data_IF_769776571772
#
_entry.id   IF_769776571772
#
_cell.length_a   1.000
_cell.length_b   1.000
_cell.length_c   1.000
_cell.angle_alpha   90.00
_cell.angle_beta   90.00
_cell.angle_gamma   90.00
#
_symmetry.space_group_name_H-M   'P 1'
#
loop_
_entity.id
_entity.type
_entity.pdbx_description
1 polymer ?
#
# COMPACT_ATOMS: atom_id res chain seq x y z
N UNK A 1 -48.21 37.91 -70.65
CA UNK A 1 -47.90 36.47 -70.61
C UNK A 1 -46.36 36.66 -69.90
N UNK A 2 -45.38 37.23 -70.73
CA UNK A 2 -43.54 37.25 -70.37
C UNK A 2 -43.56 37.69 -69.09
N UNK A 3 -44.35 38.48 -68.67
CA UNK A 3 -43.94 39.33 -67.01
C UNK A 3 -44.45 38.02 -66.14
N UNK A 4 -45.54 37.14 -66.11
CA UNK A 4 -45.76 36.43 -65.12
C UNK A 4 -44.67 35.34 -65.15
N UNK A 5 -44.37 34.35 -66.56
CA UNK A 5 -43.55 33.87 -66.65
C UNK A 5 -41.70 34.47 -65.66
N UNK A 6 -41.45 35.32 -66.24
CA UNK A 6 -40.13 36.21 -65.36
C UNK A 6 -40.17 36.36 -63.45
N UNK A 7 -41.61 36.52 -63.19
CA UNK A 7 -41.72 36.56 -61.83
C UNK A 7 -41.76 35.33 -61.22
N UNK A 8 -42.36 34.56 -62.29
CA UNK A 8 -42.37 32.87 -61.18
C UNK A 8 -41.10 31.98 -61.35
N UNK A 9 -40.47 32.39 -62.32
CA UNK A 9 -38.89 31.82 -62.53
C UNK A 9 -37.81 32.93 -61.12
N UNK A 10 -38.40 34.11 -61.35
CA UNK A 10 -37.71 35.17 -60.12
C UNK A 10 -37.67 34.62 -58.51
N UNK A 11 -39.15 34.28 -58.50
CA UNK A 11 -39.75 33.71 -57.39
C UNK A 11 -39.08 32.14 -57.15
N UNK A 12 -38.79 31.37 -57.90
CA UNK A 12 -38.18 30.41 -57.42
C UNK A 12 -36.91 30.07 -57.47
N UNK A 13 -36.10 31.12 -58.14
CA UNK A 13 -34.52 30.88 -58.03
C UNK A 13 -34.32 32.13 -56.40
N UNK A 14 -35.17 33.08 -56.04
CA UNK A 14 -34.99 33.48 -54.76
C UNK A 14 -35.42 32.77 -53.70
N UNK A 15 -36.60 31.76 -53.71
CA UNK A 15 -36.57 30.64 -52.75
C UNK A 15 -36.07 29.78 -52.54
N UNK A 16 -35.15 29.21 -53.91
CA UNK A 16 -34.38 28.48 -54.34
C UNK A 16 -32.98 29.00 -52.88
N UNK A 17 -32.59 30.09 -53.34
CA UNK A 17 -31.52 30.97 -52.79
C UNK A 17 -31.94 30.97 -51.47
N UNK A 18 -32.75 31.40 -50.65
CA UNK A 18 -32.99 31.61 -49.47
C UNK A 18 -33.06 30.42 -48.55
N UNK A 19 -33.59 29.26 -49.47
CA UNK A 19 -33.46 27.83 -48.82
C UNK A 19 -32.27 26.97 -48.91
N UNK A 20 -31.43 27.53 -49.85
CA UNK A 20 -29.78 27.14 -49.55
C UNK A 20 -29.30 27.59 -48.52
N UNK A 21 -29.58 28.98 -48.46
CA UNK A 21 -28.44 29.39 -47.36
C UNK A 21 -29.22 29.00 -45.60
N UNK A 22 -30.40 28.95 -45.57
CA UNK A 22 -31.02 28.08 -44.41
C UNK A 22 -30.19 26.94 -44.30
N UNK A 23 -30.51 25.90 -45.12
CA UNK A 23 -29.40 24.84 -45.47
C UNK A 23 -27.98 24.79 -44.87
N UNK A 24 -27.61 25.86 -45.77
CA UNK A 24 -25.99 25.96 -45.09
C UNK A 24 -25.74 26.29 -43.59
N UNK A 25 -26.23 27.08 -43.30
CA UNK A 25 -26.33 27.52 -41.65
C UNK A 25 -26.91 26.40 -40.49
N UNK A 26 -26.88 25.31 -41.13
CA UNK A 26 -27.76 24.26 -40.34
C UNK A 26 -26.38 23.34 -40.71
N UNK A 27 -25.96 23.34 -41.77
CA UNK A 27 -25.06 22.10 -41.74
C UNK A 27 -23.63 22.98 -40.46
N UNK A 28 -23.38 24.32 -40.85
CA UNK A 28 -22.55 25.09 -39.99
C UNK A 28 -22.51 24.84 -38.66
N UNK A 29 -24.51 24.43 -38.36
CA UNK A 29 -24.39 24.02 -36.71
C UNK A 29 -24.33 23.23 -36.34
N UNK A 30 -24.62 22.05 -37.06
CA UNK A 30 -24.08 20.36 -36.98
C UNK A 30 -22.67 20.28 -36.96
N UNK A 31 -21.77 20.64 -37.84
CA UNK A 31 -20.46 20.78 -37.88
C UNK A 31 -20.13 21.31 -36.68
N UNK A 32 -20.50 21.88 -35.82
CA UNK A 32 -20.14 22.43 -34.50
C UNK A 32 -20.39 21.30 -33.43
N UNK A 33 -21.91 21.31 -33.76
CA UNK A 33 -22.49 20.38 -32.26
C UNK A 33 -21.67 19.24 -32.60
N UNK A 34 -21.42 18.72 -33.85
CA UNK A 34 -20.93 17.51 -33.93
C UNK A 34 -19.47 17.20 -33.23
N UNK A 35 -18.54 18.39 -33.66
CA UNK A 35 -17.70 19.18 -33.42
C UNK A 35 -16.92 18.62 -31.83
N UNK A 36 -18.09 19.86 -30.77
CA UNK A 36 -17.97 20.01 -29.44
C UNK A 36 -18.12 18.45 -28.69
N UNK A 37 -18.80 17.44 -29.55
CA UNK A 37 -19.20 16.19 -28.95
C UNK A 37 -18.40 14.95 -29.20
N UNK A 38 -17.28 15.01 -30.23
CA UNK A 38 -15.53 14.52 -30.57
C UNK A 38 -15.14 15.03 -29.77
N UNK A 39 -14.92 16.67 -29.45
CA UNK A 39 -13.81 16.99 -29.14
C UNK A 39 -13.86 16.51 -27.35
N UNK A 40 -14.91 15.97 -26.94
CA UNK A 40 -14.59 16.06 -25.53
C UNK A 40 -13.84 14.62 -25.35
N UNK A 41 -13.05 14.77 -24.11
CA UNK A 41 -11.38 14.30 -23.68
C UNK A 41 -12.51 13.45 -21.98
N UNK A 42 -11.79 11.99 -21.36
CA UNK A 42 -12.19 11.71 -20.55
C UNK A 42 -11.26 12.04 -19.24
N UNK A 43 -10.03 12.04 -19.63
CA UNK A 43 -8.86 12.68 -19.26
C UNK A 43 -9.29 14.13 -18.45
N UNK A 44 -10.08 14.50 -18.79
CA UNK A 44 -10.27 16.16 -18.49
C UNK A 44 -10.44 16.52 -16.86
N UNK A 45 -11.17 15.41 -15.91
CA UNK A 45 -11.46 15.52 -14.81
C UNK A 45 -10.10 15.48 -14.19
N UNK A 46 -8.90 14.65 -14.74
CA UNK A 46 -7.89 14.43 -14.49
C UNK A 46 -6.85 15.91 -14.14
N UNK A 47 -7.03 16.20 -14.82
CA UNK A 47 -6.28 16.98 -15.77
C UNK A 47 -6.66 18.62 -14.98
N UNK A 48 -8.08 18.50 -14.30
CA UNK A 48 -8.62 19.50 -13.95
C UNK A 48 -8.12 19.28 -12.02
N UNK A 49 -7.25 18.23 -11.44
CA UNK A 49 -6.85 17.76 -10.47
C UNK A 49 -8.08 17.19 -9.82
N UNK A 50 -9.44 16.46 -10.14
CA UNK A 50 -9.96 15.42 -9.70
C UNK A 50 -9.39 14.42 -9.48
N UNK A 51 -10.37 13.46 -8.54
CA UNK A 51 -9.89 11.85 -8.73
C UNK A 51 -11.19 10.93 -8.91
N UNK A 52 -11.85 10.91 -9.87
CA UNK A 52 -12.47 9.99 -10.07
C UNK A 52 -12.27 8.70 -10.87
N UNK A 53 -13.43 7.68 -9.81
CA UNK A 53 -13.21 6.57 -9.99
C UNK A 53 -13.48 5.92 -11.91
N UNK A 54 -13.06 4.78 -11.60
CA UNK A 54 -12.81 3.85 -12.71
C UNK A 54 -14.56 4.13 -13.56
N UNK A 55 -15.79 4.30 -12.93
CA UNK A 55 -16.67 4.78 -13.53
C UNK A 55 -17.26 5.59 -13.91
N UNK A 56 -16.25 6.54 -14.16
CA UNK A 56 -16.33 8.23 -14.54
C UNK A 56 -15.83 7.61 -16.33
N UNK A 57 -14.25 6.73 -16.62
CA UNK A 57 -14.18 6.08 -17.70
C UNK A 57 -15.41 5.49 -18.98
N UNK A 58 -16.04 4.56 -17.46
CA UNK A 58 -16.64 3.49 -18.17
C UNK A 58 -18.36 4.19 -18.50
N UNK A 59 -18.91 5.17 -18.29
CA UNK A 59 -19.61 6.06 -18.17
C UNK A 59 -19.54 7.46 -19.25
N UNK A 60 -18.05 7.83 -19.17
CA UNK A 60 -17.58 8.75 -20.72
C UNK A 60 -18.21 8.16 -21.94
N UNK A 61 -17.45 6.46 -21.99
CA UNK A 61 -17.72 6.11 -23.54
C UNK A 61 -18.59 5.30 -23.94
N UNK A 62 -19.68 4.93 -22.44
CA UNK A 62 -21.21 4.87 -22.81
C UNK A 62 -22.06 5.83 -23.16
N UNK A 63 -21.87 7.01 -22.76
CA UNK A 63 -22.46 8.25 -22.92
C UNK A 63 -22.26 8.86 -24.42
N UNK A 64 -21.11 8.75 -24.61
CA UNK A 64 -20.08 9.19 -26.36
C UNK A 64 -20.72 8.20 -27.08
N UNK A 65 -20.91 6.93 -26.68
CA UNK A 65 -21.79 5.54 -27.65
C UNK A 65 -23.01 5.96 -28.03
N UNK A 66 -23.90 6.58 -26.29
CA UNK A 66 -25.10 6.81 -26.90
C UNK A 66 -25.53 7.81 -27.51
N UNK A 67 -24.78 9.02 -27.62
CA UNK A 67 -24.63 10.24 -28.36
C UNK A 67 -24.80 10.06 -29.54
N UNK A 68 -23.33 9.30 -30.01
CA UNK A 68 -22.99 9.22 -31.39
C UNK A 68 -24.29 8.28 -32.58
N UNK A 69 -24.76 7.51 -31.92
CA UNK A 69 -25.21 6.61 -31.99
C UNK A 69 -26.93 7.17 -32.45
N UNK A 70 -27.42 8.40 -31.19
CA UNK A 70 -28.25 9.16 -31.78
C UNK A 70 -28.27 9.89 -32.73
N UNK A 71 -27.27 10.59 -33.16
CA UNK A 71 -26.78 11.63 -34.30
C UNK A 71 -26.81 10.94 -35.31
N UNK A 72 -25.78 9.75 -35.22
CA UNK A 72 -25.79 8.68 -36.38
C UNK A 72 -27.52 8.56 -37.46
N UNK A 73 -28.31 8.37 -36.32
CA UNK A 73 -29.74 8.17 -36.58
C UNK A 73 -30.35 8.80 -37.04
N UNK A 74 -29.98 10.43 -36.59
CA UNK A 74 -30.51 11.48 -37.21
C UNK A 74 -30.20 11.85 -38.71
N UNK A 75 -28.63 11.98 -38.71
CA UNK A 75 -27.66 11.70 -40.20
C UNK A 75 -28.78 11.11 -41.06
N UNK A 76 -28.75 9.62 -40.63
CA UNK A 76 -29.32 8.61 -41.68
C UNK A 76 -31.29 8.78 -41.81
N UNK A 77 -32.21 9.78 -40.93
CA UNK A 77 -33.30 10.31 -41.66
C UNK A 77 -33.41 11.05 -43.14
N UNK A 78 -34.52 10.63 -43.41
CA UNK A 78 -35.09 10.98 -44.46
C UNK A 78 -34.86 12.68 -45.02
N UNK A 79 -35.38 13.60 -43.93
CA UNK A 79 -35.15 14.69 -44.31
C UNK A 79 -33.37 14.93 -44.02
N UNK A 80 -32.66 14.34 -44.04
CA UNK A 80 -30.81 14.87 -44.08
C UNK A 80 -31.06 14.65 -45.15
N UNK A 81 -31.11 13.42 -45.67
CA UNK A 81 -31.32 12.65 -46.99
C UNK A 81 -31.26 14.25 -47.96
N UNK A 82 -32.61 14.36 -47.95
CA UNK A 82 -33.02 15.42 -48.57
C UNK A 82 -32.06 16.66 -48.50
N UNK A 83 -31.39 17.05 -47.77
CA UNK A 83 -31.19 18.49 -47.56
C UNK A 83 -29.28 18.15 -48.34
N UNK A 84 -29.21 16.74 -48.08
CA UNK A 84 -28.14 16.12 -48.85
C UNK A 84 -28.19 16.41 -50.26
N UNK A 85 -29.33 15.88 -50.75
CA UNK A 85 -29.76 15.76 -52.44
C UNK A 85 -29.51 17.19 -52.87
N UNK A 86 -30.13 18.50 -52.19
CA UNK A 86 -29.88 19.83 -52.32
C UNK A 86 -28.96 20.50 -52.62
N UNK A 87 -27.58 20.13 -51.30
CA UNK A 87 -26.43 20.47 -51.59
C UNK A 87 -25.55 20.04 -52.82
N UNK A 88 -25.76 18.81 -52.75
CA UNK A 88 -24.75 18.17 -54.40
C UNK A 88 -25.88 18.78 -55.24
N UNK A 89 -26.99 18.89 -55.26
CA UNK A 89 -27.33 19.07 -57.01
C UNK A 89 -27.26 21.27 -57.20
N UNK A 90 -27.24 21.57 -55.87
CA UNK A 90 -26.68 22.86 -55.76
C UNK A 90 -25.46 23.20 -55.76
N UNK A 91 -24.42 22.10 -56.01
CA UNK A 91 -22.88 22.21 -55.77
C UNK A 91 -22.42 23.10 -54.98
N UNK A 92 -23.20 23.23 -53.68
CA UNK A 92 -23.00 24.51 -52.41
C UNK A 92 -21.39 24.28 -51.55
N UNK A 93 -20.89 25.09 -51.70
CA UNK A 93 -19.17 24.93 -50.95
C UNK A 93 -19.53 23.97 -49.68
N UNK A 94 -21.06 23.88 -49.11
CA UNK A 94 -20.90 23.59 -47.17
C UNK A 94 -20.88 21.71 -47.66
N UNK A 95 -21.18 21.28 -49.09
CA UNK A 95 -20.82 19.89 -48.90
C UNK A 95 -20.00 18.70 -48.66
N UNK A 96 -18.92 19.90 -48.92
CA UNK A 96 -17.43 18.88 -48.00
C UNK A 96 -17.66 18.90 -46.49
N UNK A 97 -18.10 19.84 -46.31
CA UNK A 97 -18.08 19.71 -44.91
C UNK A 97 -19.64 18.70 -43.93
N UNK A 98 -20.27 18.83 -44.65
CA UNK A 98 -21.51 17.68 -44.47
C UNK A 98 -21.06 16.49 -44.38
N UNK A 99 -20.07 15.82 -45.73
CA UNK A 99 -19.39 14.79 -46.02
C UNK A 99 -18.62 14.30 -44.47
N UNK A 100 -17.70 15.27 -44.11
CA UNK A 100 -16.51 15.07 -43.15
C UNK A 100 -17.70 15.20 -41.49
N UNK A 101 -19.01 15.56 -41.41
CA UNK A 101 -19.81 15.36 -40.31
C UNK A 101 -20.31 14.36 -40.14
N UNK A 102 -20.49 13.21 -41.37
CA UNK A 102 -21.06 11.84 -41.55
C UNK A 102 -19.54 10.49 -41.49
N UNK A 103 -18.39 11.24 -41.98
CA UNK A 103 -17.18 10.56 -41.78
C UNK A 103 -16.72 10.55 -40.54
N UNK A 104 -17.06 11.27 -39.71
CA UNK A 104 -16.94 11.99 -38.38
C UNK A 104 -17.33 10.83 -37.50
N UNK A 105 -18.73 11.07 -37.31
CA UNK A 105 -19.26 10.43 -36.89
C UNK A 105 -19.69 8.96 -36.79
N UNK A 106 -19.70 8.60 -38.05
CA UNK A 106 -19.03 6.76 -38.36
C UNK A 106 -17.98 6.48 -37.89
N UNK A 107 -17.19 7.03 -37.43
CA UNK A 107 -15.57 6.60 -37.27
C UNK A 107 -15.73 6.87 -35.81
N UNK A 108 -16.34 8.14 -35.10
CA UNK A 108 -16.57 8.33 -33.77
C UNK A 108 -17.34 7.28 -32.81
N UNK A 109 -18.66 6.63 -33.49
CA UNK A 109 -18.98 5.74 -33.59
C UNK A 109 -18.15 4.39 -33.64
N UNK A 110 -17.74 3.94 -34.21
CA UNK A 110 -16.76 2.69 -34.67
C UNK A 110 -16.08 2.78 -33.18
N UNK A 111 -15.18 3.69 -33.34
CA UNK A 111 -14.03 4.04 -31.60
C UNK A 111 -15.01 3.46 -30.45
N UNK A 112 -16.06 4.50 -30.31
CA UNK A 112 -16.74 4.60 -29.10
C UNK A 112 -17.11 2.70 -29.23
N UNK A 113 -17.88 2.46 -29.56
CA UNK A 113 -18.13 0.52 -29.88
C UNK A 113 -16.97 -0.19 -29.75
N UNK A 114 -16.28 0.12 -30.23
CA UNK A 114 -15.04 -0.80 -29.94
C UNK A 114 -14.80 -0.90 -28.40
N UNK A 115 -14.43 0.52 -27.83
CA UNK A 115 -14.06 0.81 -26.68
C UNK A 115 -15.08 0.51 -25.36
N UNK A 116 -16.50 0.52 -26.13
CA UNK A 116 -17.15 0.01 -24.83
C UNK A 116 -17.10 -1.50 -24.81
N UNK A 117 -17.26 -2.55 -26.17
CA UNK A 117 -16.99 -3.84 -25.81
C UNK A 117 -15.57 -3.99 -25.14
N UNK A 118 -14.78 -3.97 -25.38
CA UNK A 118 -13.27 -4.22 -24.80
C UNK A 118 -13.06 -3.30 -23.32
N UNK A 119 -13.50 -2.83 -22.95
CA UNK A 119 -13.91 -2.16 -21.77
C UNK A 119 -14.85 -2.87 -20.51
N UNK A 120 -16.22 -3.64 -21.62
CA UNK A 120 -16.70 -4.40 -20.10
C UNK A 120 -16.68 -5.69 -19.42
N UNK A 121 -15.66 -6.37 -19.72
CA UNK A 121 -15.13 -7.01 -18.92
C UNK A 121 -14.09 -6.42 -17.73
N UNK A 122 -13.44 -5.67 -17.88
CA UNK A 122 -13.04 -4.92 -16.67
C UNK A 122 -13.79 -4.07 -16.15
N UNK A 123 -14.99 -3.24 -16.30
CA UNK A 123 -16.05 -3.03 -15.79
C UNK A 123 -16.48 -3.74 -14.66
N UNK A 124 -16.38 -5.53 -15.10
CA UNK A 124 -17.28 -6.21 -14.30
C UNK A 124 -16.42 -6.36 -13.21
N UNK A 125 -15.11 -6.59 -13.67
CA UNK A 125 -14.09 -6.95 -12.45
C UNK A 125 -13.99 -6.13 -11.41
N UNK A 126 -13.93 -4.86 -11.75
CA UNK A 126 -13.91 -3.48 -11.08
C UNK A 126 -15.14 -3.29 -10.41
N UNK A 127 -15.93 -3.56 -10.58
CA UNK A 127 -17.62 -3.46 -9.92
C UNK A 127 -17.43 -4.37 -8.74
N UNK A 128 -16.93 -6.25 -9.44
CA UNK A 128 -16.92 -6.72 -7.69
C UNK A 128 -15.50 -6.42 -6.73
N UNK A 129 -14.02 -5.75 -7.25
CA UNK A 129 -13.36 -5.42 -6.60
C UNK A 129 -14.01 -4.64 -5.44
N UNK A 130 -15.02 -3.25 -6.19
CA UNK A 130 -15.82 -2.45 -4.85
C UNK A 130 -16.49 -3.13 -3.63
N UNK A 131 -16.62 -4.32 -4.57
CA UNK A 131 -17.52 -5.24 -3.58
C UNK A 131 -16.64 -5.80 -2.41
N UNK A 132 -15.93 -6.44 -2.85
CA UNK A 132 -14.82 -6.92 -1.80
C UNK A 132 -13.65 -6.30 -0.26
N UNK A 133 -14.14 -6.91 0.53
CA UNK A 133 -13.41 -6.65 1.74
C UNK A 133 -11.82 -6.99 1.71
N UNK A 134 -11.41 -5.88 2.65
CA UNK A 134 -10.22 -6.55 3.05
C UNK A 134 -9.63 -7.59 3.92
N UNK A 135 -9.64 -8.21 3.81
CA UNK A 135 -9.59 -9.65 4.61
C UNK A 135 -7.72 -10.07 4.93
N UNK A 136 -7.97 -10.40 5.99
CA UNK A 136 -6.18 -10.57 6.36
C UNK A 136 -5.83 -12.11 5.72
N UNK A 137 -4.79 -12.04 5.21
CA UNK A 137 -3.82 -13.45 4.51
C UNK A 137 -3.59 -14.08 6.43
N UNK A 138 -4.69 -14.57 6.84
CA UNK A 138 -4.19 -15.70 7.63
C UNK A 138 -2.90 -16.49 7.01
N UNK A 139 -2.17 -17.00 7.92
CA UNK A 139 -1.14 -17.86 7.44
C UNK A 139 -1.64 -18.96 6.45
N UNK A 140 -1.23 -19.13 5.55
CA UNK A 140 -1.87 -19.99 4.16
C UNK A 140 -2.12 -21.89 5.38
N UNK A 141 -3.39 -22.04 5.76
CA UNK A 141 -4.00 -22.97 6.18
C UNK A 141 -3.35 -24.35 5.40
N UNK A 142 -2.99 -25.19 5.69
CA UNK A 142 -1.81 -26.31 4.85
C UNK A 142 -2.83 -26.67 3.53
N UNK A 143 -3.25 -27.37 2.95
CA UNK A 143 -3.96 -27.92 1.83
C UNK A 143 -5.02 -29.07 2.39
N UNK A 144 -5.63 -28.35 2.73
CA UNK A 144 -6.72 -29.40 3.00
C UNK A 144 -7.29 -30.18 1.91
N UNK A 145 -7.08 -31.77 1.99
CA UNK A 145 -7.78 -32.43 0.92
C UNK A 145 -8.78 -31.90 -0.25
N UNK A 146 -8.91 -32.50 -1.50
CA UNK A 146 -10.97 -32.56 -1.97
C UNK A 146 -11.75 -33.04 -1.30
N UNK A 147 -12.76 -31.96 -1.66
CA UNK A 147 -13.88 -32.92 -0.73
C UNK A 147 -14.25 -33.96 -1.63
N UNK A 148 -15.45 -35.01 -1.33
CA UNK A 148 -15.71 -35.65 -2.02
C UNK A 148 -16.32 -35.42 -3.11
N UNK A 149 -16.68 -35.79 -4.46
CA UNK A 149 -17.07 -35.63 -5.62
C UNK A 149 -18.72 -35.80 -5.36
N UNK A 150 -19.43 -34.53 -5.12
CA UNK A 150 -21.21 -34.83 -4.86
C UNK A 150 -21.97 -33.36 -4.57
N UNK A 151 -21.10 -32.34 -4.38
CA UNK A 151 -22.29 -31.03 -3.92
C UNK A 151 -21.72 -29.90 -4.80
N UNK A 152 -22.30 -29.94 -6.11
CA UNK A 152 -22.61 -28.67 -6.82
C UNK A 152 -23.30 -27.49 -6.00
N UNK A 153 -22.71 -27.37 -4.97
CA UNK A 153 -23.11 -26.04 -4.32
C UNK A 153 -21.58 -25.14 -3.97
N UNK A 154 -22.11 -23.63 -4.68
CA UNK A 154 -20.92 -23.30 -5.05
C UNK A 154 -20.32 -22.35 -4.06
N UNK A 155 -19.30 -23.39 -3.61
CA UNK A 155 -17.92 -22.91 -2.50
C UNK A 155 -17.06 -21.43 -3.35
N UNK A 156 -17.66 -20.61 -3.39
CA UNK A 156 -17.17 -18.90 -3.40
C UNK A 156 -16.29 -18.72 -1.86
N UNK A 157 -14.94 -19.24 -2.40
CA UNK A 157 -13.92 -18.56 -1.45
C UNK A 157 -14.27 -17.02 -1.72
N UNK A 158 -14.39 -16.21 -0.59
CA UNK A 158 -14.36 -14.88 -0.78
C UNK A 158 -13.69 -14.21 -2.05
N UNK A 159 -13.81 -13.69 -2.67
CA UNK A 159 -12.65 -13.29 -3.14
C UNK A 159 -11.67 -12.33 -2.56
N UNK A 160 -10.32 -12.61 -2.44
CA UNK A 160 -9.04 -11.52 -1.47
C UNK A 160 -9.07 -10.70 -2.97
N UNK A 161 -8.57 -9.19 -1.66
CA UNK A 161 -8.66 -7.73 -2.81
C UNK A 161 -7.69 -8.44 -3.41
N UNK A 162 -6.20 -8.92 -3.28
CA UNK A 162 -5.05 -9.48 -4.58
C UNK A 162 -5.10 -9.91 -5.21
N UNK A 163 -6.04 -11.18 -5.00
CA UNK A 163 -6.54 -12.20 -6.94
C UNK A 163 -6.82 -11.06 -7.78
N UNK A 164 -7.48 -10.53 -7.17
CA UNK A 164 -8.81 -9.59 -8.03
C UNK A 164 -7.66 -8.26 -8.80
N UNK A 165 -6.79 -7.36 -8.01
CA UNK A 165 -6.00 -6.76 -8.31
C UNK A 165 -5.17 -7.25 -9.69
N UNK A 166 -4.43 -8.20 -10.11
CA UNK A 166 -4.08 -9.09 -10.46
C UNK A 166 -5.03 -9.08 -11.77
N UNK A 167 -6.10 -9.64 -11.61
CA UNK A 167 -7.25 -10.08 -12.61
C UNK A 167 -7.79 -8.64 -13.04
N UNK A 168 -7.75 -7.70 -12.62
CA UNK A 168 -8.02 -6.59 -13.23
C UNK A 168 -6.81 -5.77 -13.97
N UNK A 169 -5.41 -6.42 -13.41
CA UNK A 169 -4.48 -5.59 -14.77
C UNK A 169 -3.78 -6.29 -15.66
N UNK A 170 -4.16 -7.38 -15.93
CA UNK A 170 -4.06 -8.47 -17.08
C UNK A 170 -5.06 -8.13 -17.25
N UNK A 171 -6.57 -8.32 -17.30
CA UNK A 171 -7.58 -7.93 -18.17
C UNK A 171 -7.58 -6.30 -18.98
N UNK A 172 -6.74 -5.50 -18.04
CA UNK A 172 -6.38 -4.20 -18.64
C UNK A 172 -5.22 -4.22 -19.46
N UNK A 173 -4.39 -5.00 -19.87
CA UNK A 173 -3.34 -5.62 -20.38
C UNK A 173 -4.22 -6.71 -21.52
N UNK A 174 -5.20 -7.14 -21.32
CA UNK A 174 -5.77 -7.44 -22.93
C UNK A 174 -6.93 -6.45 -23.65
N UNK A 175 -6.97 -5.33 -22.30
CA UNK A 175 -7.82 -4.33 -23.62
C UNK A 175 -6.89 -3.44 -24.12
N UNK A 176 -5.90 -3.65 -23.69
CA UNK A 176 -4.40 -2.56 -24.32
C UNK A 176 -3.99 -3.44 -25.93
N UNK A 177 -4.04 -4.45 -25.66
CA UNK A 177 -3.41 -5.57 -26.47
C UNK A 177 -4.79 -5.92 -27.68
N UNK A 178 -5.96 -6.29 -27.79
CA UNK A 178 -6.98 -6.27 -28.59
C UNK A 178 -7.66 -5.10 -28.85
N UNK A 179 -8.18 -3.80 -28.10
CA UNK A 179 -8.47 -2.53 -28.92
C UNK A 179 -8.32 -1.87 -29.40
N UNK A 180 -8.79 -2.20 -30.68
CA UNK A 180 -8.30 -0.88 -31.91
C UNK A 180 -8.16 0.39 -31.58
N UNK A 181 -8.75 1.67 -30.94
CA UNK A 181 -8.82 2.63 -30.38
C UNK A 181 -8.04 2.61 -28.82
N UNK A 182 -8.56 1.88 -27.87
CA UNK A 182 -8.56 2.02 -26.45
C UNK A 182 -6.81 1.73 -26.40
N UNK A 183 -6.26 1.42 -27.13
CA UNK A 183 -4.94 1.02 -27.02
C UNK A 183 -3.73 2.30 -27.50
N UNK A 184 -3.69 3.01 -26.77
CA UNK A 184 -2.98 4.48 -26.58
C UNK A 184 -2.62 4.90 -25.34
N UNK A 185 -1.53 5.28 -25.35
CA UNK A 185 -0.82 5.57 -23.77
C UNK A 185 -1.23 6.19 -22.90
N UNK A 186 -2.36 7.54 -23.33
CA UNK A 186 -3.33 8.61 -22.86
C UNK A 186 -4.18 7.73 -22.44
N UNK A 187 -4.89 7.22 -22.87
CA UNK A 187 -6.30 6.31 -22.73
C UNK A 187 -6.09 5.24 -21.33
N UNK A 188 -4.92 4.49 -21.41
CA UNK A 188 -4.18 3.19 -20.29
C UNK A 188 -4.20 4.20 -19.14
N UNK A 189 -3.32 5.48 -18.79
CA UNK A 189 -3.02 6.63 -18.13
C UNK A 189 -4.45 6.85 -17.12
N UNK A 190 -5.07 7.20 -18.07
CA UNK A 190 -6.70 7.26 -17.81
C UNK A 190 -7.33 6.38 -16.56
N UNK A 191 -7.61 5.16 -17.24
CA UNK A 191 -8.34 4.13 -16.29
C UNK A 191 -7.20 3.69 -15.56
N UNK A 192 -5.89 3.73 -15.01
CA UNK A 192 -5.14 3.18 -14.65
C UNK A 192 -4.74 4.16 -13.12
N UNK A 193 -5.13 5.85 -13.61
CA UNK A 193 -5.55 6.66 -12.64
C UNK A 193 -6.54 6.40 -11.66
N UNK A 194 -7.73 6.01 -12.17
CA UNK A 194 -8.75 5.71 -11.93
C UNK A 194 -8.79 4.48 -10.93
N UNK A 195 -8.18 3.58 -11.33
CA UNK A 195 -7.83 2.02 -10.54
C UNK A 195 -7.25 2.83 -8.92
N UNK A 196 -6.36 3.40 -9.22
CA UNK A 196 -5.43 4.17 -8.16
C UNK A 196 -6.65 4.48 -7.64
N UNK A 197 -7.10 5.45 -7.86
CA UNK A 197 -7.95 6.06 -7.07
C UNK A 197 -8.99 5.59 -6.14
N UNK A 198 -9.66 4.32 -6.78
CA UNK A 198 -10.54 3.36 -6.16
C UNK A 198 -9.74 2.98 -5.20
N UNK A 199 -8.31 2.23 -5.25
CA UNK A 199 -7.98 1.49 -4.53
C UNK A 199 -7.64 2.49 -2.91
N UNK A 200 -7.37 3.68 -3.25
CA UNK A 200 -6.86 4.75 -2.37
C UNK A 200 -8.55 4.77 -1.69
N UNK A 201 -9.35 4.88 -2.34
CA UNK A 201 -10.52 5.24 -1.35
C UNK A 201 -11.19 3.78 -0.53
N UNK A 202 -10.80 2.99 -0.93
CA UNK A 202 -11.13 1.81 -0.55
C UNK A 202 -10.46 1.26 0.64
N UNK A 203 -8.76 1.70 0.58
CA UNK A 203 -7.91 1.85 2.02
C UNK A 203 -8.51 2.82 2.76
N UNK A 204 -8.25 4.09 2.41
CA UNK A 204 -9.13 4.79 3.43
C UNK A 204 -10.42 4.47 3.84
N UNK A 205 -11.55 3.87 3.15
CA UNK A 205 -12.54 3.62 4.17
C UNK A 205 -12.32 2.58 4.89
N UNK A 206 -11.64 1.40 4.32
CA UNK A 206 -10.94 0.46 5.23
C UNK A 206 -10.51 0.93 6.54
N UNK A 207 -9.32 1.70 6.45
CA UNK A 207 -8.27 2.05 7.61
C UNK A 207 -9.37 3.08 8.79
N UNK A 208 -10.46 4.21 8.28
CA UNK A 208 -10.61 5.04 8.35
C UNK A 208 -9.91 6.27 9.02
N UNK A 209 -10.00 7.69 8.04
CA UNK A 209 -8.86 9.01 8.91
C UNK A 209 -9.09 8.82 9.57
N UNK A 210 -10.76 8.98 10.87
CA UNK A 210 -11.02 9.38 12.15
C UNK A 210 -10.36 8.70 13.05
N UNK A 211 -10.15 7.09 12.74
CA UNK A 211 -9.87 6.12 13.62
C UNK A 211 -8.17 5.97 13.51
N UNK A 212 -8.14 5.77 12.38
CA UNK A 212 -6.20 5.23 11.88
C UNK A 212 -5.48 5.96 12.83
N UNK A 213 -5.51 7.03 13.57
CA UNK A 213 -3.98 7.33 14.46
C UNK A 213 -4.63 6.97 15.89
N UNK A 214 -6.17 6.64 15.93
CA UNK A 214 -6.47 6.44 17.65
C UNK A 214 -6.36 5.53 18.00
N UNK A 215 -6.12 4.98 17.14
CA UNK A 215 -5.68 3.08 17.46
C UNK A 215 -4.75 2.97 18.25
N UNK A 216 -3.67 4.29 17.95
CA UNK A 216 -2.38 4.62 18.37
C UNK A 216 -2.42 4.25 20.76
N UNK A 217 -3.35 4.59 20.55
CA UNK A 217 -4.34 4.90 22.56
C UNK A 217 -5.00 3.71 22.67
N UNK A 218 -5.01 2.40 22.14
CA UNK A 218 -5.64 1.16 22.98
C UNK A 218 -5.64 0.06 21.78
N UNK A 219 -5.56 0.32 20.82
CA UNK A 219 -5.64 -1.06 19.28
C UNK A 219 -4.31 -0.75 18.35
N UNK A 220 -3.24 -1.04 18.83
CA UNK A 220 -1.54 -0.69 18.36
C UNK A 220 -1.64 -1.73 17.32
N UNK A 221 -1.67 -3.04 17.96
CA UNK A 221 -1.62 -4.46 17.20
C UNK A 221 -2.17 -4.37 16.18
N UNK A 222 -3.82 -4.29 16.41
CA UNK A 222 -4.52 -4.73 15.55
C UNK A 222 -4.63 -3.37 14.07
N UNK A 223 -4.40 -2.32 14.97
CA UNK A 223 -4.17 -1.16 13.50
C UNK A 223 -3.48 -1.86 12.65
N UNK A 224 -2.16 -1.43 13.67
CA UNK A 224 -0.81 -1.91 12.79
C UNK A 224 -1.19 -2.88 11.69
N UNK A 225 -1.42 -4.62 12.09
CA UNK A 225 -2.17 -5.22 11.31
C UNK A 225 -2.84 -4.93 9.79
N UNK A 226 -4.04 -3.93 10.00
CA UNK A 226 -4.79 -3.34 8.78
C UNK A 226 -3.85 -2.39 8.00
N UNK A 227 -3.45 -1.75 8.63
CA UNK A 227 -1.86 -0.69 8.07
C UNK A 227 -1.04 -1.61 7.11
N UNK A 228 -0.48 -3.03 7.59
CA UNK A 228 0.51 -3.15 6.84
C UNK A 228 -0.49 -4.61 6.07
N UNK A 229 -1.24 -4.85 6.13
CA UNK A 229 -2.06 -5.60 4.95
C UNK A 229 -2.77 -4.43 3.82
N UNK A 230 -2.87 -3.13 4.25
CA UNK A 230 -3.09 -2.11 3.03
C UNK A 230 -1.75 -1.81 2.14
N UNK A 231 -0.68 -1.67 2.88
CA UNK A 231 0.65 -1.32 2.69
C UNK A 231 0.81 -3.00 1.20
N UNK A 232 0.48 -3.96 1.70
CA UNK A 232 0.83 -5.07 0.85
C UNK A 232 -0.16 -4.82 -0.34
N UNK A 233 -1.35 -4.46 -0.02
CA UNK A 233 -2.36 -4.38 -1.05
C UNK A 233 -1.86 -3.59 -2.72
N UNK A 234 -1.45 -2.34 -1.39
CA UNK A 234 -1.41 -1.21 -3.04
C UNK A 234 0.26 -1.75 -3.43
N UNK A 235 1.06 -2.57 -2.20
CA UNK A 235 2.13 -2.96 -3.28
C UNK A 235 1.81 -4.00 -3.88
N UNK A 236 0.72 -4.73 -3.77
CA UNK A 236 0.21 -5.85 -4.77
C UNK A 236 -0.09 -4.71 -6.25
N UNK A 237 -0.56 -4.05 -6.13
CA UNK A 237 -0.56 -3.22 -7.22
C UNK A 237 0.43 -2.98 -8.26
N UNK A 238 1.36 -2.43 -7.39
CA UNK A 238 2.40 -1.95 -8.09
C UNK A 238 3.17 -3.12 -9.21
N UNK A 239 3.47 -4.03 -7.96
CA UNK A 239 3.91 -5.38 -8.70
C UNK A 239 3.33 -6.04 -9.58
N UNK A 240 2.03 -6.01 -9.75
CA UNK A 240 1.42 -6.79 -10.68
C UNK A 240 1.50 -6.07 -11.92
N UNK A 241 1.79 -4.65 -12.18
CA UNK A 241 1.45 -4.29 -13.08
C UNK A 241 3.04 -4.24 -13.60
N UNK A 242 4.07 -4.30 -13.11
CA UNK A 242 5.54 -4.80 -13.38
C UNK A 242 5.62 -6.66 -13.77
N UNK A 243 4.78 -7.25 -13.31
CA UNK A 243 4.91 -8.53 -13.52
C UNK A 243 4.22 -8.65 -14.76
N UNK A 244 3.08 -7.64 -15.39
CA UNK A 244 2.47 -8.19 -16.25
C UNK A 244 2.70 -7.32 -17.25
N UNK A 245 4.28 -7.20 -17.89
CA UNK A 245 5.01 -7.29 -19.14
C UNK A 245 4.82 -7.79 -20.39
N UNK A 246 4.41 -9.54 -20.06
CA UNK A 246 3.99 -10.21 -21.49
C UNK A 246 2.71 -10.26 -20.93
N UNK A 247 2.04 -10.08 -22.95
CA UNK A 247 3.04 -9.93 -23.69
C UNK A 247 3.05 -8.70 -24.46
N UNK A 248 2.83 -7.91 -23.44
CA UNK A 248 3.23 -5.73 -24.07
C UNK A 248 3.40 -5.30 -23.22
N UNK A 249 4.89 -4.41 -22.92
CA UNK A 249 5.65 -3.62 -22.50
C UNK A 249 4.60 -1.90 -22.67
N UNK A 250 4.19 -1.57 -21.39
CA UNK A 250 3.34 0.10 -21.26
C UNK A 250 4.61 1.34 -22.25
N UNK A 251 3.80 1.65 -23.19
CA UNK A 251 5.28 3.10 -24.01
C UNK A 251 4.92 3.95 -23.37
N UNK A 252 4.72 4.08 -22.09
CA UNK A 252 5.17 5.30 -20.98
C UNK A 252 5.65 5.00 -19.90
N UNK A 253 6.29 6.20 -18.94
CA UNK A 253 6.91 6.18 -17.79
C UNK A 253 5.96 5.65 -16.77
N UNK A 254 6.25 4.97 -16.06
CA UNK A 254 4.88 4.43 -14.39
C UNK A 254 4.32 5.87 -13.86
N UNK A 255 5.96 6.86 -13.11
CA UNK A 255 5.06 7.65 -12.59
C UNK A 255 4.15 8.66 -13.27
N UNK A 256 4.03 8.56 -14.42
CA UNK A 256 2.21 9.38 -15.19
C UNK A 256 1.23 8.62 -14.51
N UNK A 257 0.99 7.11 -14.18
CA UNK A 257 0.04 6.79 -13.79
C UNK A 257 -0.20 6.65 -12.25
N UNK A 258 1.06 5.83 -11.84
CA UNK A 258 1.40 5.95 -10.06
C UNK A 258 1.69 7.28 -9.62
N UNK A 259 2.22 8.56 -9.61
CA UNK A 259 3.25 9.28 -8.68
C UNK A 259 1.88 9.44 -7.15
N UNK A 260 0.30 9.67 -7.78
CA UNK A 260 -0.23 9.91 -6.60
C UNK A 260 -0.83 8.64 -5.36
N UNK A 261 -0.27 7.54 -6.42
CA UNK A 261 0.04 6.01 -5.46
C UNK A 261 0.82 5.77 -4.48
N UNK A 262 1.94 6.25 -5.04
CA UNK A 262 3.50 6.47 -4.96
C UNK A 262 3.34 7.11 -3.48
N UNK A 263 2.18 8.29 -3.28
CA UNK A 263 2.45 9.42 -2.50
C UNK A 263 1.51 8.02 -1.74
N UNK A 264 0.58 8.21 -1.57
CA UNK A 264 -0.71 7.28 -0.71
C UNK A 264 0.56 5.90 0.16
N UNK A 265 1.51 5.16 -0.57
CA UNK A 265 1.92 4.08 -0.53
C UNK A 265 2.94 4.43 0.46
N UNK A 266 3.81 6.04 1.17
CA UNK A 266 4.63 6.06 1.34
C UNK A 266 3.98 6.78 2.67
N UNK A 267 2.56 7.57 2.44
CA UNK A 267 2.08 8.07 3.28
C UNK A 267 1.71 6.77 4.30
N UNK A 268 1.00 5.52 3.73
CA UNK A 268 0.75 4.14 4.61
C UNK A 268 2.56 4.02 5.53
N UNK A 269 3.46 3.90 4.97
CA UNK A 269 4.86 3.20 5.63
C UNK A 269 5.10 4.59 6.25
N UNK A 270 5.06 5.55 6.47
CA UNK A 270 4.71 6.61 7.46
C UNK A 270 4.19 6.62 8.85
N UNK A 271 3.10 6.21 8.13
CA UNK A 271 1.87 5.80 9.29
C UNK A 271 2.37 4.13 10.49
N UNK A 272 2.78 3.04 9.54
CA UNK A 272 3.16 1.66 10.03
C UNK A 272 4.75 2.15 10.70
N UNK A 273 5.66 3.11 10.12
CA UNK A 273 6.55 3.34 11.15
C UNK A 273 6.13 4.09 12.57
N UNK A 274 5.54 4.99 12.69
CA UNK A 274 4.85 5.55 13.80
C UNK A 274 4.63 4.29 14.68
N UNK A 275 3.50 3.65 13.86
CA UNK A 275 3.36 2.56 15.05
C UNK A 275 4.03 1.36 15.54
N UNK A 276 5.24 1.02 14.43
CA UNK A 276 6.15 0.27 15.11
C UNK A 276 6.79 0.55 16.39
N UNK A 277 7.32 1.81 15.83
CA UNK A 277 8.06 2.53 16.90
C UNK A 277 7.45 3.25 18.22
N UNK A 278 6.10 3.28 18.53
CA UNK A 278 5.52 3.18 19.01
C UNK A 278 5.19 1.57 20.21
N UNK A 279 5.07 1.01 19.82
CA UNK A 279 5.42 -0.61 20.19
C UNK A 279 6.55 -0.66 20.70
N UNK A 280 7.90 -0.19 20.43
CA UNK A 280 9.17 -0.26 20.85
C UNK A 280 9.16 0.34 21.94
N UNK A 281 8.91 1.13 21.71
CA UNK A 281 9.00 2.32 23.15
C UNK A 281 7.43 2.45 24.18
N UNK A 282 6.73 1.76 24.05
CA UNK A 282 5.74 1.44 25.13
C UNK A 282 5.82 0.22 25.74
N UNK A 283 7.04 -0.70 25.58
CA UNK A 283 7.80 -1.55 26.23
C UNK A 283 8.51 -1.07 27.29
N UNK A 284 8.59 -0.12 27.22
CA UNK A 284 9.49 0.51 28.68
C UNK A 284 8.56 0.84 29.45
N UNK A 285 7.45 0.86 29.45
CA UNK A 285 6.38 0.97 30.99
C UNK A 285 6.89 -0.34 31.75
N UNK A 286 7.17 -1.38 30.89
CA UNK A 286 7.05 -2.76 32.28
C UNK A 286 8.93 -2.97 32.52
N UNK A 287 9.97 -2.37 32.27
CA UNK A 287 11.21 -2.48 32.38
C UNK A 287 11.27 -1.91 33.50
N UNK A 288 11.68 -2.83 34.45
CA UNK A 288 12.30 -2.83 36.05
C UNK A 288 13.62 -3.13 35.81
N UNK A 289 14.36 -1.85 36.48
CA UNK A 289 15.53 -1.62 36.73
C UNK A 289 16.45 -2.28 38.37
N UNK A 290 16.98 -3.11 38.01
CA UNK A 290 17.36 -3.36 39.37
C UNK A 290 18.83 -3.24 39.83
N UNK A 291 19.31 -3.33 41.29
CA UNK A 291 20.59 -2.91 41.19
C UNK A 291 20.76 -0.98 41.99
N UNK A 292 21.94 -1.24 42.55
CA UNK A 292 22.29 0.17 43.30
C UNK A 292 21.72 1.33 42.90
N UNK A 293 21.85 1.41 41.56
CA UNK A 293 21.31 2.71 40.69
C UNK A 293 19.88 2.47 40.01
N UNK A 294 19.71 1.10 40.57
CA UNK A 294 18.06 0.66 39.67
C UNK A 294 17.37 1.71 39.52
N UNK A 295 16.88 2.27 40.92
CA UNK A 295 15.65 3.28 41.03
C UNK A 295 15.92 4.52 40.12
N UNK A 296 16.93 5.19 40.11
CA UNK A 296 17.68 5.93 39.20
C UNK A 296 17.18 5.81 37.72
N UNK A 297 17.82 4.90 37.41
CA UNK A 297 18.13 4.32 36.13
C UNK A 297 16.07 3.91 35.56
N UNK A 298 15.81 3.24 36.34
CA UNK A 298 13.92 2.66 36.38
C UNK A 298 13.08 4.27 35.96
N UNK A 299 13.54 5.25 37.11
CA UNK A 299 13.13 6.44 36.92
C UNK A 299 13.39 7.48 35.62
N UNK A 300 14.50 7.66 35.02
CA UNK A 300 14.64 7.75 33.91
C UNK A 300 14.12 7.34 32.73
N UNK A 301 14.04 5.70 32.78
CA UNK A 301 13.22 5.26 31.63
C UNK A 301 11.95 5.33 31.83
N UNK A 302 11.03 5.58 33.14
CA UNK A 302 10.09 5.61 32.92
C UNK A 302 9.61 7.74 32.66
N UNK A 303 10.45 8.80 32.65
CA UNK A 303 10.43 9.57 31.79
C UNK A 303 10.12 9.48 30.18
N UNK A 304 11.22 8.41 29.96
CA UNK A 304 11.46 8.47 28.36
C UNK A 304 10.17 7.86 28.20
N UNK A 305 9.29 7.11 28.73
CA UNK A 305 8.28 6.31 28.32
C UNK A 305 6.94 7.60 28.15
N UNK A 306 6.93 7.99 29.47
CA UNK A 306 5.74 9.04 29.40
C UNK A 306 6.24 10.44 28.83
N UNK A 307 7.30 10.32 28.24
CA UNK A 307 7.48 11.32 27.05
C UNK A 307 7.28 11.03 25.73
N UNK A 308 7.29 9.83 25.51
CA UNK A 308 6.80 9.12 23.99
C UNK A 308 5.45 8.95 23.84
N UNK A 309 4.81 8.78 25.30
CA UNK A 309 3.30 8.02 25.01
C UNK A 309 2.55 9.88 25.19
N UNK A 310 3.12 11.09 25.62
CA UNK A 310 2.61 12.48 25.07
C UNK A 310 2.70 12.30 23.83
N UNK A 311 3.75 11.94 22.71
CA UNK A 311 4.09 12.32 21.92
C UNK A 311 3.13 11.56 20.93
N UNK A 312 2.94 10.11 21.41
CA UNK A 312 1.89 9.31 20.49
C UNK A 312 0.77 10.12 20.29
N UNK A 313 0.16 10.08 21.83
CA UNK A 313 -1.22 10.89 22.35
C UNK A 313 -1.80 12.23 21.49
N UNK A 314 -0.07 13.25 21.05
CA UNK A 314 -0.71 14.35 19.92
C UNK A 314 -0.97 13.68 18.50
N UNK A 315 -0.36 12.63 18.10
CA UNK A 315 -0.77 12.14 16.79
C UNK A 315 -2.45 11.16 16.95
N UNK A 316 -3.07 10.87 17.76
CA UNK A 316 -4.11 10.29 18.43
C UNK A 316 -5.16 11.50 17.81
N UNK A 317 -4.58 12.85 18.98
CA UNK A 317 -5.46 13.89 18.69
C UNK A 317 -5.58 14.65 17.23
N UNK A 318 -5.02 14.44 16.55
CA UNK A 318 -4.57 15.25 15.32
C UNK A 318 -5.92 15.56 14.72
N UNK A 319 -5.83 16.70 13.72
CA UNK A 319 -7.16 17.26 13.30
C UNK A 319 -7.14 17.62 12.26
N UNK A 320 -6.17 17.09 11.09
CA UNK A 320 -5.82 16.74 10.12
C UNK A 320 -6.08 15.36 9.36
N UNK A 321 -6.59 15.09 8.10
CA UNK A 321 -6.48 13.45 7.93
C UNK A 321 -5.27 13.18 7.40
N UNK A 322 -4.87 12.03 8.71
CA UNK A 322 -3.52 11.61 8.43
C UNK A 322 -3.33 10.60 6.89
N UNK A 323 -4.73 9.94 6.21
CA UNK A 323 -4.71 9.49 5.13
C UNK A 323 -4.30 10.01 3.82
N UNK A 324 -4.84 11.32 3.46
CA UNK A 324 -4.72 12.29 2.96
C UNK A 324 -2.80 12.65 1.82
N UNK A 325 -2.53 12.09 1.32
CA UNK A 325 -1.27 11.97 0.82
C UNK A 325 -0.89 13.63 0.43
N UNK A 326 -2.31 14.04 -0.05
CA UNK A 326 -1.62 16.09 -0.09
C UNK A 326 -1.60 16.84 1.08
N UNK A 327 -2.28 16.17 2.48
CA UNK A 327 -2.37 16.83 3.53
C UNK A 327 -0.14 16.96 3.93
N UNK A 328 0.74 17.80 4.08
CA UNK A 328 1.74 17.96 4.32
C UNK A 328 2.06 17.94 6.24
N UNK A 329 0.89 18.59 6.84
CA UNK A 329 1.05 18.57 8.47
C UNK A 329 1.96 17.00 9.43
N UNK A 330 1.16 16.08 8.98
CA UNK A 330 1.55 14.69 9.33
C UNK A 330 3.08 14.47 8.83
N UNK A 331 3.23 15.00 7.65
CA UNK A 331 5.00 14.88 7.22
C UNK A 331 6.02 15.23 8.48
N UNK A 332 5.32 16.59 8.65
CA UNK A 332 6.25 17.80 9.80
C UNK A 332 5.78 17.06 11.05
N UNK A 333 4.71 17.00 11.37
CA UNK A 333 4.92 16.19 12.89
C UNK A 333 5.82 14.95 13.16
N UNK A 334 5.51 13.98 11.63
CA UNK A 334 6.41 12.72 11.78
C UNK A 334 8.01 13.19 11.73
N UNK A 335 8.35 14.22 10.95
CA UNK A 335 10.07 14.66 11.58
C UNK A 335 10.62 15.15 12.77
N UNK A 336 9.31 15.84 13.39
CA UNK A 336 10.09 16.37 14.55
C UNK A 336 10.31 14.80 15.51
N UNK A 337 8.91 14.45 15.41
CA UNK A 337 8.65 13.21 16.00
C UNK A 337 10.10 12.24 15.70
N UNK A 338 10.27 11.87 14.73
CA UNK A 338 11.83 10.81 14.49
C UNK A 338 12.80 11.31 15.40
N UNK A 339 13.34 12.61 15.33
CA UNK A 339 14.02 13.80 15.58
C UNK A 339 13.92 13.63 17.54
N UNK A 340 13.01 13.67 17.90
CA UNK A 340 13.18 13.03 19.53
C UNK A 340 12.74 12.01 19.95
N UNK A 341 12.61 10.67 18.75
CA UNK A 341 12.91 9.41 18.80
C UNK A 341 14.78 9.57 18.90
N UNK A 342 15.25 9.66 18.15
CA UNK A 342 16.70 9.80 17.96
C UNK A 342 17.32 10.31 19.26
N UNK A 343 16.69 11.49 20.03
CA UNK A 343 17.17 11.99 21.27
C UNK A 343 17.06 10.67 22.32
N UNK A 344 15.84 9.99 22.55
CA UNK A 344 15.28 8.69 23.17
C UNK A 344 16.46 7.87 23.06
N UNK A 345 16.32 7.48 22.11
CA UNK A 345 17.54 6.05 21.51
C UNK A 345 19.00 6.24 22.42
N UNK A 346 19.46 8.22 22.28
CA UNK A 346 20.56 8.32 22.79
C UNK A 346 20.86 7.85 24.20
N UNK A 347 19.90 8.75 25.18
CA UNK A 347 19.54 8.45 26.78
C UNK A 347 19.45 7.38 26.75
N UNK A 348 18.26 6.20 26.37
CA UNK A 348 18.25 4.70 26.32
C UNK A 348 19.65 4.40 26.07
N UNK A 349 20.42 4.43 25.41
CA UNK A 349 21.80 4.29 25.01
C UNK A 349 23.07 4.46 26.46
N UNK A 350 22.99 5.64 26.48
CA UNK A 350 23.48 5.93 27.54
C UNK A 350 23.44 4.78 29.22
N UNK A 351 21.84 5.24 29.51
CA UNK A 351 21.71 4.32 30.40
C UNK A 351 21.68 2.69 30.41
N UNK A 352 21.66 2.17 29.41
CA UNK A 352 22.10 0.71 28.92
C UNK A 352 23.25 0.59 29.17
N UNK A 353 24.29 1.70 29.19
CA UNK A 353 25.80 1.53 28.54
C UNK A 353 26.22 1.33 30.48
N UNK A 354 25.73 2.15 31.43
CA UNK A 354 26.07 2.68 32.69
C UNK A 354 25.50 1.72 33.43
N UNK A 355 23.89 1.02 33.29
CA UNK A 355 23.58 -0.11 33.94
C UNK A 355 24.31 -1.79 33.33
N UNK A 356 24.80 -1.58 32.10
CA UNK A 356 25.66 -3.10 31.89
C UNK A 356 26.89 -2.66 32.60
N UNK A 357 27.63 -1.74 32.74
CA UNK A 357 29.16 -1.42 33.49
C UNK A 357 28.79 -1.18 35.25
N UNK A 358 27.34 -1.26 35.41
CA UNK A 358 27.48 -1.47 36.91
C UNK A 358 27.16 -3.31 37.22
N UNK A 359 26.84 -4.01 36.11
CA UNK A 359 26.46 -5.41 36.43
C UNK A 359 27.95 -6.03 37.05
N UNK A 360 27.83 -6.91 38.49
CA UNK A 360 28.87 -7.35 38.57
C UNK A 360 28.87 -9.09 38.52
N UNK A 361 27.81 -9.49 37.72
CA UNK A 361 27.74 -10.96 37.02
C UNK A 361 26.78 -10.84 35.60
N UNK A 362 27.60 -12.25 35.11
CA UNK A 362 26.97 -12.70 33.95
C UNK A 362 25.31 -12.36 33.95
N UNK A 363 25.02 -13.19 34.86
CA UNK A 363 23.23 -13.09 34.90
C UNK A 363 22.63 -12.10 34.87
N UNK A 364 23.20 -10.72 35.85
CA UNK A 364 22.68 -9.53 35.74
C UNK A 364 22.93 -8.85 34.28
N UNK A 365 24.12 -8.80 33.78
CA UNK A 365 24.04 -8.35 32.43
C UNK A 365 23.46 -8.93 31.34
N UNK A 366 23.13 -10.07 31.37
CA UNK A 366 22.23 -10.84 30.41
C UNK A 366 20.63 -10.52 30.49
N UNK A 367 20.11 -10.41 32.10
CA UNK A 367 19.12 -9.30 32.33
C UNK A 367 18.62 -8.74 31.57
N UNK A 368 19.58 -7.67 31.76
CA UNK A 368 19.67 -6.01 31.15
C UNK A 368 19.71 -6.40 29.53
N UNK A 369 20.49 -6.99 28.96
CA UNK A 369 20.39 -7.45 27.53
C UNK A 369 18.82 -7.72 27.46
N UNK A 370 18.02 -8.81 27.82
CA UNK A 370 16.64 -9.36 27.26
C UNK A 370 15.86 -8.57 28.03
N UNK A 371 16.19 -7.06 29.10
CA UNK A 371 14.94 -6.47 29.16
C UNK A 371 14.87 -5.32 28.15
N UNK A 372 16.04 -4.67 27.07
CA UNK A 372 15.80 -4.39 26.25
C UNK A 372 15.96 -4.60 25.02
N UNK A 373 16.33 -5.83 24.65
CA UNK A 373 16.71 -6.93 23.55
C UNK A 373 15.53 -6.33 22.41
N UNK A 374 14.41 -5.79 21.94
CA UNK A 374 13.62 -5.11 21.07
C UNK A 374 14.06 -3.93 20.65
N UNK A 375 14.99 -2.75 21.54
CA UNK A 375 14.87 -1.46 21.68
C UNK A 375 16.63 -1.76 20.84
N UNK A 376 17.20 -3.17 21.42
CA UNK A 376 18.54 -3.10 21.27
C UNK A 376 19.15 -3.14 19.28
N UNK A 377 17.73 -3.67 19.11
CA UNK A 377 18.34 -3.56 17.03
C UNK A 377 18.42 -2.42 16.47
N UNK A 378 17.45 -1.34 17.81
CA UNK A 378 17.18 0.01 16.92
C UNK A 378 18.78 0.30 16.23
N UNK A 379 19.16 1.14 15.10
CA UNK A 379 20.55 1.51 14.43
C UNK A 379 21.22 2.14 15.29
N UNK A 380 20.82 3.24 15.93
CA UNK A 380 21.80 3.88 16.84
C UNK A 380 22.27 3.28 18.09
N UNK A 381 21.24 2.07 18.32
CA UNK A 381 21.44 1.59 20.02
C UNK A 381 22.54 0.68 19.68
N UNK A 382 22.29 -0.22 18.62
CA UNK A 382 23.20 -1.56 18.16
C UNK A 382 24.59 -1.07 17.73
N UNK A 383 24.70 -0.17 17.50
CA UNK A 383 25.87 0.65 17.34
C UNK A 383 26.81 0.82 18.32
N UNK A 384 25.83 1.27 19.07
CA UNK A 384 26.96 1.96 20.34
C UNK A 384 26.71 0.33 21.30
N UNK A 385 25.63 -0.88 21.31
CA UNK A 385 26.16 -1.60 22.34
C UNK A 385 26.59 -2.83 21.66
N UNK A 386 26.77 -3.28 20.14
CA UNK A 386 27.90 -3.86 20.22
C UNK A 386 28.61 -4.37 20.53
N UNK A 387 29.62 -3.58 20.86
CA UNK A 387 31.25 -3.98 21.82
C UNK A 387 30.82 -5.00 23.37
N UNK A 388 29.53 -4.47 23.91
CA UNK A 388 29.15 -5.15 25.18
C UNK A 388 28.55 -6.58 24.81
N UNK A 389 28.32 -7.14 23.80
CA UNK A 389 28.42 -8.39 23.57
C UNK A 389 29.62 -9.44 23.77
N UNK A 390 30.77 -8.61 23.15
CA UNK A 390 32.30 -9.14 23.67
C UNK A 390 32.53 -9.44 25.00
N UNK A 391 32.24 -8.08 25.51
CA UNK A 391 32.32 -8.42 27.36
C UNK A 391 31.92 -9.19 27.77
N UNK A 392 30.14 -9.82 27.55
CA UNK A 392 29.46 -10.88 27.76
C UNK A 392 30.31 -12.20 27.56
N UNK A 393 30.72 -12.20 26.30
CA UNK A 393 31.60 -13.49 26.12
C UNK A 393 32.46 -13.36 26.92
N UNK A 394 33.50 -12.78 27.33
CA UNK A 394 34.76 -12.57 28.00
C UNK A 394 34.16 -12.60 30.09
N UNK A 395 32.84 -12.57 30.16
CA UNK A 395 32.13 -12.76 31.33
C UNK A 395 32.42 -14.34 31.44
N UNK A 396 31.62 -14.55 30.38
CA UNK A 396 31.44 -16.42 30.03
C UNK A 396 32.43 -16.85 30.73
N UNK A 397 33.76 -16.37 29.91
CA UNK A 397 35.02 -17.10 29.58
C UNK A 397 35.66 -17.14 31.15
N UNK A 398 35.49 -15.70 31.87
CA UNK A 398 36.05 -15.87 33.12
C UNK A 398 35.34 -17.26 34.14
N UNK A 399 34.37 -16.76 33.83
CA UNK A 399 32.92 -18.12 34.51
C UNK A 399 33.56 -19.84 34.28
N UNK A 400 33.66 -19.95 33.09
CA UNK A 400 34.73 -21.09 32.50
C UNK A 400 35.65 -21.54 33.45
N UNK A 401 37.01 -20.40 33.17
CA UNK A 401 38.01 -20.56 34.38
C UNK A 401 37.79 -20.54 35.62
N UNK A 402 36.67 -19.70 36.43
CA UNK A 402 36.47 -20.17 38.05
C UNK A 402 35.85 -21.61 37.97
N UNK A 403 35.12 -21.82 37.00
CA UNK A 403 34.52 -23.09 36.95
C UNK A 403 35.70 -24.43 37.28
N UNK A 404 36.86 -24.16 35.85
CA UNK A 404 38.12 -24.88 35.95
C UNK A 404 38.95 -25.11 37.04
N UNK A 405 39.24 -23.89 38.13
CA UNK A 405 39.68 -23.62 39.43
C UNK A 405 38.70 -24.55 39.99
N UNK A 406 37.61 -24.23 40.25
CA UNK A 406 36.56 -25.42 41.37
C UNK A 406 36.89 -26.51 41.14
N UNK A 407 36.98 -27.13 39.54
CA UNK A 407 37.36 -28.85 39.56
C UNK A 407 38.48 -28.87 39.84
N UNK A 408 39.68 -28.11 39.76
CA UNK A 408 40.78 -28.94 39.71
C UNK A 408 41.28 -28.64 41.42
N UNK A 409 40.55 -27.60 41.95
CA UNK A 409 40.84 -27.73 43.71
C UNK A 409 40.12 -28.91 44.32
N UNK A 410 38.60 -29.34 43.78
CA UNK A 410 38.08 -30.57 44.17
C UNK A 410 38.78 -32.03 43.74
N UNK A 411 39.26 -32.24 42.64
CA UNK A 411 40.25 -33.16 42.06
C UNK A 411 41.94 -32.97 42.92
N UNK A 412 42.39 -31.80 43.77
CA UNK A 412 43.72 -31.96 44.55
C UNK A 412 42.78 -32.22 45.78
N UNK A 413 42.14 -31.91 46.10
CA UNK A 413 41.40 -32.39 47.56
C UNK A 413 40.98 -33.57 47.42
N UNK A 414 40.21 -34.42 46.38
CA UNK A 414 40.13 -35.28 46.62
C UNK A 414 41.58 -36.56 46.46
N UNK A 415 42.81 -36.26 46.01
CA UNK A 415 43.86 -36.85 46.18
C UNK A 415 44.49 -37.22 47.40
N UNK A 416 44.37 -35.96 48.10
CA UNK A 416 45.18 -35.57 49.37
C UNK A 416 44.31 -36.42 50.84
N UNK A 417 42.55 -36.42 50.64
CA UNK A 417 41.81 -37.13 51.51
C UNK A 417 41.41 -39.05 51.24
N UNK A 418 42.51 -39.22 49.98
CA UNK A 418 42.23 -40.80 50.09
C UNK A 418 41.03 -40.64 49.21
N UNK A 419 40.87 -40.12 47.99
CA UNK A 419 39.83 -40.73 47.00
C UNK A 419 38.28 -40.07 47.46
N UNK A 420 38.55 -39.07 48.75
CA UNK A 420 36.79 -38.38 49.04
C UNK A 420 37.15 -36.60 48.93
N UNK A 421 36.43 -36.22 48.04
CA UNK A 421 36.72 -34.80 47.67
C UNK A 421 35.68 -34.40 49.22
N UNK A 422 35.90 -33.07 49.14
CA UNK A 422 34.58 -32.28 50.00
C UNK A 422 33.24 -32.63 49.60
N UNK A 423 32.46 -33.29 49.87
CA UNK A 423 30.97 -33.42 49.70
C UNK A 423 30.30 -32.67 50.73
N UNK A 424 28.35 -32.16 50.28
CA UNK A 424 27.70 -31.44 51.06
C UNK A 424 27.34 -32.56 51.98
N UNK A 425 26.88 -31.68 53.40
CA UNK A 425 27.06 -32.70 54.14
C UNK A 425 25.76 -33.80 54.48
N UNK A 426 25.91 -35.11 55.04
CA UNK A 426 24.76 -35.89 54.94
C UNK A 426 24.72 -36.92 53.22
N UNK A 427 25.81 -36.58 52.58
CA UNK A 427 25.87 -37.20 51.58
C UNK A 427 26.74 -38.66 51.67
N UNK A 428 26.19 -39.59 51.29
CA UNK A 428 26.96 -40.80 50.88
C UNK A 428 28.15 -40.62 49.80
N UNK A 429 29.64 -41.00 49.94
CA UNK A 429 30.59 -40.62 49.20
C UNK A 429 30.56 -40.56 47.61
N UNK A 430 29.59 -41.66 47.39
CA UNK A 430 29.79 -41.64 45.32
C UNK A 430 28.38 -40.68 45.26
N UNK A 431 27.58 -40.65 45.99
CA UNK A 431 26.02 -39.76 45.23
C UNK A 431 26.77 -38.15 45.62
N UNK A 432 27.46 -37.71 46.67
CA UNK A 432 27.83 -36.00 46.64
C UNK A 432 28.80 -36.56 45.90
N UNK A 433 30.11 -37.22 45.57
CA UNK A 433 30.73 -36.70 44.31
C UNK A 433 30.10 -36.30 42.81
N UNK A 434 28.82 -37.13 42.52
CA UNK A 434 28.61 -36.84 41.56
C UNK A 434 27.11 -35.54 41.39
N UNK A 435 26.68 -35.52 42.77
CA UNK A 435 26.25 -34.54 42.98
C UNK A 435 26.59 -32.99 42.87
N UNK A 436 27.78 -32.97 43.64
CA UNK A 436 28.92 -31.92 42.67
C UNK A 436 29.38 -31.47 41.73
N UNK A 437 29.58 -32.89 40.86
CA UNK A 437 29.88 -32.89 39.52
C UNK A 437 28.93 -32.08 38.86
N UNK A 438 27.37 -32.53 39.27
CA UNK A 438 26.30 -31.92 38.52
C UNK A 438 26.07 -30.42 39.03
N UNK A 439 26.38 -30.25 40.31
CA UNK A 439 26.33 -28.72 40.29
C UNK A 439 27.40 -27.72 39.80
N UNK A 440 28.44 -28.31 39.33
CA UNK A 440 29.23 -27.55 38.47
C UNK A 440 28.76 -27.72 37.35
N UNK A 441 28.45 -28.13 36.45
CA UNK A 441 27.72 -28.48 35.25
C UNK A 441 26.70 -27.58 35.30
N UNK A 442 25.62 -27.43 35.96
CA UNK A 442 24.53 -26.59 36.27
C UNK A 442 24.72 -25.58 36.30
N UNK A 443 25.69 -25.11 36.96
CA UNK A 443 26.05 -23.65 37.12
C UNK A 443 26.62 -23.27 35.80
N UNK A 444 27.54 -24.07 35.14
CA UNK A 444 27.64 -23.46 33.83
C UNK A 444 26.59 -23.16 32.59
N UNK A 445 25.89 -24.45 32.29
CA UNK A 445 24.65 -24.42 31.92
C UNK A 445 23.77 -23.34 31.40
N UNK A 446 23.04 -22.94 32.90
CA UNK A 446 22.04 -21.67 32.72
C UNK A 446 23.12 -20.31 31.87
N UNK A 447 24.08 -19.96 32.28
CA UNK A 447 24.61 -18.78 31.82
C UNK A 447 24.90 -19.23 29.82
N UNK A 448 25.18 -20.28 30.03
CA UNK A 448 25.44 -20.80 28.74
C UNK A 448 24.27 -21.05 27.47
N UNK A 449 23.26 -21.36 28.33
CA UNK A 449 21.65 -21.03 28.03
C UNK A 449 21.12 -19.93 27.42
N UNK A 450 21.54 -18.64 28.41
CA UNK A 450 21.12 -17.74 28.60
C UNK A 450 21.75 -16.61 27.29
N UNK A 451 23.10 -16.92 26.91
CA UNK A 451 24.19 -16.59 26.35
C UNK A 451 23.62 -16.84 24.52
N UNK A 452 23.51 -18.17 24.89
CA UNK A 452 23.14 -18.57 23.46
C UNK A 452 21.32 -18.05 22.91
N UNK A 453 20.82 -17.51 23.81
CA UNK A 453 19.66 -17.10 23.30
C UNK A 453 19.85 -15.73 22.77
N UNK A 454 20.67 -14.89 23.02
CA UNK A 454 20.40 -14.23 22.62
C UNK A 454 20.64 -13.62 20.94
N UNK A 455 19.92 -13.26 20.50
CA UNK A 455 20.21 -13.63 19.07
C UNK A 455 21.12 -11.93 18.67
N UNK A 456 22.41 -12.50 17.73
CA UNK A 456 23.32 -11.27 17.62
C UNK A 456 23.27 -11.66 15.92
N UNK A 457 23.86 -10.75 15.48
CA UNK A 457 23.87 -10.40 14.06
C UNK A 457 25.13 -11.25 13.17
#
# INVERSE_FOLDING_TARGET
>A
LARVSRWSTRTRLATDSSLLHAVETIIIDWAHQVGDVLSKDSAQPLLEGLHPLPRAEFDFWQRRLDNLQCINEQLLSPRVSAIADILRDAQSCYWPALQSVFSDVAAGLEEARDICLHLRPLQLLLEDMEQTEYSQVGPAAPPQPPPPRGHRGADRSAPQLQPCIDRVLFTLGLVWARSRHYNSPARVIVILREICNLLIEMTRNFLSPEEVLKGLQGEIEETLGSVRLSVATVQRLLRSYDEGQEPQCWDFPPALAFRRMDSFLRRLRTIEELYETAIEFLKLEKVELGGVRGNIFGSQVFQMYEEVAELVRGFADCKYDPLDPAEEQLNKDFAEFQTKIQDLDRRLTTIFCQGFDDCNSMASAVKLVHMFSSLLERPLIKAQVSPYYSALLEMFNTELDNAKLMYDAQVAAATATGGIPPINKNMPPVAGQLKWALELQERLEGPRKDLWAIDHP
#
